data_IF_859962521509
#
_entry.id   IF_859962521509
#
_cell.length_a   1.000
_cell.length_b   1.000
_cell.length_c   1.000
_cell.angle_alpha   90.00
_cell.angle_beta   90.00
_cell.angle_gamma   90.00
#
_symmetry.space_group_name_H-M   'P 1'
#
loop_
_entity.id
_entity.type
_entity.pdbx_description
1 polymer ?
#
# COMPACT_ATOMS: atom_id res chain seq x y z
N UNK A 1 5.46 -14.93 -24.25
CA UNK A 1 6.08 -13.56 -23.95
C UNK A 1 5.91 -13.28 -23.09
N UNK A 2 6.51 -12.92 -21.88
CA UNK A 2 6.76 -12.76 -20.39
C UNK A 2 5.83 -11.82 -20.29
N UNK A 3 4.18 -11.90 -19.69
CA UNK A 3 3.79 -10.95 -19.02
C UNK A 3 4.49 -9.98 -17.95
N UNK A 4 4.82 -9.08 -18.17
CA UNK A 4 5.49 -8.05 -16.82
C UNK A 4 3.92 -7.38 -16.12
N UNK A 5 3.34 -8.49 -15.08
CA UNK A 5 2.94 -7.68 -14.05
C UNK A 5 2.90 -5.98 -13.47
N UNK A 6 2.24 -5.21 -13.36
CA UNK A 6 2.80 -3.91 -13.09
C UNK A 6 3.55 -4.18 -11.52
N UNK A 7 4.86 -3.48 -12.37
CA UNK A 7 5.95 -3.42 -11.41
C UNK A 7 5.61 -1.73 -10.37
N UNK A 8 5.32 -2.09 -9.14
CA UNK A 8 5.32 -0.59 -8.53
C UNK A 8 6.73 -1.11 -7.96
N UNK A 9 7.40 0.14 -8.96
CA UNK A 9 9.02 0.25 -8.43
C UNK A 9 8.65 1.35 -7.41
N UNK A 10 8.87 1.55 -6.00
CA UNK A 10 8.80 2.36 -5.46
C UNK A 10 7.53 3.65 -5.26
N UNK A 11 7.64 4.84 -4.65
CA UNK A 11 6.76 5.64 -4.11
C UNK A 11 6.15 6.28 -5.09
N UNK A 12 6.00 5.78 -6.47
CA UNK A 12 5.81 6.55 -8.00
C UNK A 12 5.29 5.35 -8.94
N UNK A 13 4.22 5.66 -9.20
CA UNK A 13 3.31 5.41 -10.51
C UNK A 13 3.45 5.61 -11.60
N UNK A 14 4.29 4.86 -12.71
CA UNK A 14 4.17 4.99 -14.04
C UNK A 14 4.06 4.02 -14.49
N UNK A 15 3.07 4.53 -15.42
CA UNK A 15 2.32 3.48 -16.58
C UNK A 15 3.56 3.11 -17.39
N UNK A 16 3.68 2.11 -18.22
CA UNK A 16 4.55 1.62 -19.21
C UNK A 16 3.40 0.89 -20.09
N UNK A 17 3.90 1.52 -21.87
CA UNK A 17 3.30 0.94 -22.77
C UNK A 17 3.07 -0.36 -22.68
N UNK A 18 1.52 -1.09 -22.31
CA UNK A 18 1.66 -2.93 -22.51
C UNK A 18 0.76 -3.14 -21.24
N UNK A 19 0.77 -2.26 -19.88
CA UNK A 19 0.27 -2.30 -19.07
C UNK A 19 -1.51 -2.70 -19.44
N UNK A 20 -1.88 -3.67 -19.86
CA UNK A 20 -3.11 -3.45 -20.56
C UNK A 20 -4.49 -3.15 -19.98
N UNK A 21 -5.02 -2.48 -19.97
CA UNK A 21 -6.53 -2.24 -19.52
C UNK A 21 -7.81 -2.93 -20.05
N UNK A 22 -7.18 -3.90 -20.63
CA UNK A 22 -8.13 -5.12 -21.20
C UNK A 22 -8.79 -5.86 -19.98
N UNK A 23 -7.70 -6.41 -18.98
CA UNK A 23 -8.05 -7.12 -17.87
C UNK A 23 -8.80 -6.42 -16.85
N UNK A 24 -8.59 -5.56 -16.67
CA UNK A 24 -8.97 -4.98 -15.42
C UNK A 24 -10.43 -3.79 -15.78
N UNK A 25 -10.80 -3.95 -17.32
CA UNK A 25 -12.17 -3.16 -18.29
C UNK A 25 -13.01 -4.58 -17.61
N UNK A 26 -12.85 -5.85 -18.48
CA UNK A 26 -13.34 -7.28 -18.43
C UNK A 26 -13.54 -7.24 -16.93
N UNK A 27 -13.17 -7.39 -15.65
CA UNK A 27 -13.00 -7.43 -14.50
C UNK A 27 -14.08 -6.07 -14.02
N UNK A 28 -14.59 -4.94 -14.84
CA UNK A 28 -15.40 -3.88 -14.58
C UNK A 28 -16.54 -4.29 -14.88
N UNK A 29 -16.75 -4.98 -16.11
CA UNK A 29 -18.12 -5.90 -16.38
C UNK A 29 -18.70 -7.22 -15.40
N UNK A 30 -17.39 -7.56 -15.10
CA UNK A 30 -17.53 -8.86 -14.10
C UNK A 30 -18.08 -8.52 -12.31
N UNK A 31 -17.46 -7.67 -12.39
CA UNK A 31 -17.87 -6.78 -10.74
C UNK A 31 -18.64 -5.98 -10.73
N UNK A 32 -19.28 -5.82 -11.63
CA UNK A 32 -20.63 -4.99 -11.55
C UNK A 32 -21.69 -5.57 -11.91
N UNK A 33 -22.45 -6.70 -11.23
CA UNK A 33 -23.57 -7.01 -10.66
C UNK A 33 -24.73 -6.48 -11.50
N UNK A 34 -24.50 -5.95 -12.64
CA UNK A 34 -25.44 -5.48 -13.41
C UNK A 34 -26.43 -6.70 -14.23
N UNK A 35 -25.79 -7.54 -13.96
CA UNK A 35 -25.98 -8.79 -14.32
C UNK A 35 -26.52 -9.97 -13.57
N UNK A 36 -27.36 -9.37 -12.15
CA UNK A 36 -28.05 -10.10 -11.99
C UNK A 36 -29.25 -10.58 -12.26
N UNK A 37 -29.05 -11.96 -12.45
CA UNK A 37 -29.70 -13.08 -13.48
C UNK A 37 -31.01 -12.78 -13.51
N UNK A 38 -31.46 -12.43 -14.39
CA UNK A 38 -32.77 -11.73 -15.17
C UNK A 38 -33.15 -11.09 -15.87
N UNK A 39 -32.47 -9.90 -15.97
CA UNK A 39 -32.93 -8.91 -16.73
C UNK A 39 -32.79 -8.16 -18.16
N UNK A 40 -31.86 -9.55 -18.92
CA UNK A 40 -31.33 -9.13 -20.33
C UNK A 40 -32.10 -10.08 -21.47
N UNK A 41 -32.39 -9.44 -22.45
CA UNK A 41 -33.52 -10.20 -23.10
C UNK A 41 -33.44 -11.33 -24.04
N UNK A 42 -31.45 -11.22 -24.20
CA UNK A 42 -30.90 -12.86 -24.84
C UNK A 42 -29.25 -12.78 -24.89
N UNK A 43 -28.75 -13.24 -24.88
CA UNK A 43 -26.99 -13.52 -24.97
C UNK A 43 -26.80 -12.83 -25.58
N UNK A 44 -26.88 -12.79 -27.08
CA UNK A 44 -26.60 -12.02 -28.58
C UNK A 44 -26.50 -10.38 -28.13
N UNK A 45 -27.66 -9.85 -27.78
CA UNK A 45 -27.84 -8.45 -26.98
C UNK A 45 -26.56 -8.26 -25.73
N UNK A 46 -26.06 -9.10 -24.94
CA UNK A 46 -25.44 -9.05 -24.18
C UNK A 46 -23.95 -8.69 -24.24
N UNK A 47 -23.79 -9.84 -25.35
CA UNK A 47 -22.19 -9.72 -25.58
C UNK A 47 -22.15 -8.49 -26.62
N UNK A 48 -23.20 -8.20 -27.49
CA UNK A 48 -22.38 -7.11 -28.33
C UNK A 48 -22.73 -5.35 -27.27
N UNK A 49 -22.96 -5.64 -26.53
CA UNK A 49 -22.88 -4.61 -25.14
C UNK A 49 -21.79 -4.60 -24.63
N UNK A 50 -21.09 -6.02 -24.33
CA UNK A 50 -20.21 -6.18 -24.04
C UNK A 50 -18.58 -5.91 -24.83
N UNK A 51 -19.24 -5.69 -25.90
CA UNK A 51 -18.40 -5.35 -27.31
C UNK A 51 -18.08 -3.73 -27.02
N UNK A 52 -18.93 -3.31 -27.31
CA UNK A 52 -19.02 -2.26 -27.08
C UNK A 52 -18.37 -1.54 -26.05
N UNK A 53 -19.16 -1.79 -24.67
CA UNK A 53 -18.27 -1.58 -23.73
C UNK A 53 -16.88 -1.09 -23.75
N UNK A 54 -16.19 -2.97 -23.88
CA UNK A 54 -14.56 -3.09 -24.01
C UNK A 54 -13.99 -2.21 -24.96
N UNK A 55 -14.50 -1.43 -26.24
CA UNK A 55 -14.27 -0.97 -27.14
C UNK A 55 -13.77 0.78 -26.64
N UNK A 56 -15.18 0.85 -26.33
CA UNK A 56 -15.04 2.16 -25.36
C UNK A 56 -13.99 2.45 -24.44
N UNK A 57 -14.00 1.67 -23.24
CA UNK A 57 -12.51 1.46 -22.57
C UNK A 57 -11.57 1.11 -23.14
N UNK A 58 -10.99 0.79 -24.27
CA UNK A 58 -9.86 0.64 -24.26
C UNK A 58 -9.62 1.63 -25.41
N UNK A 59 -10.40 2.78 -26.19
CA UNK A 59 -10.10 4.23 -26.20
C UNK A 59 -10.02 5.38 -25.11
N UNK A 60 -10.91 4.64 -23.86
CA UNK A 60 -10.91 5.97 -22.34
C UNK A 60 -9.28 5.57 -22.01
N UNK A 61 -8.98 4.36 -22.13
CA UNK A 61 -7.66 3.91 -21.70
C UNK A 61 -6.41 4.79 -22.86
N UNK A 62 -6.31 4.13 -23.98
CA UNK A 62 -5.54 4.24 -24.68
C UNK A 62 -5.50 6.29 -24.66
N UNK A 63 -6.60 7.27 -24.53
CA UNK A 63 -6.70 8.52 -24.24
C UNK A 63 -5.90 9.21 -23.30
N UNK A 64 -5.80 8.54 -21.83
CA UNK A 64 -5.11 8.44 -20.58
C UNK A 64 -3.91 8.70 -21.19
N UNK A 65 -3.03 7.19 -21.59
CA UNK A 65 -1.83 7.18 -21.87
C UNK A 65 -1.28 8.30 -22.73
N UNK A 66 -1.78 8.53 -23.74
CA UNK A 66 -1.77 9.16 -25.06
C UNK A 66 -1.57 10.89 -23.92
N UNK A 67 -2.28 11.26 -22.96
CA UNK A 67 -2.61 12.83 -22.35
C UNK A 67 -1.37 12.60 -21.45
N UNK A 68 -1.29 11.52 -20.96
CA UNK A 68 -0.15 11.02 -19.95
C UNK A 68 1.82 11.43 -19.82
N UNK A 69 1.68 10.76 -21.18
CA UNK A 69 2.94 11.47 -21.94
C UNK A 69 2.74 12.74 -22.73
N UNK A 70 1.87 13.07 -23.06
CA UNK A 70 2.07 14.68 -23.09
C UNK A 70 2.41 15.32 -21.95
N UNK A 71 1.45 15.31 -20.79
CA UNK A 71 1.99 15.69 -19.45
C UNK A 71 3.08 15.75 -19.16
N UNK A 72 3.90 14.43 -19.10
CA UNK A 72 5.29 14.06 -18.92
C UNK A 72 6.27 14.75 -19.59
N UNK A 73 6.33 14.90 -21.33
CA UNK A 73 6.94 15.95 -21.68
C UNK A 73 6.88 17.38 -21.75
N UNK A 74 6.52 18.05 -20.92
CA UNK A 74 5.72 19.42 -21.05
C UNK A 74 5.41 20.02 -21.81
N UNK A 75 4.58 18.90 -22.81
CA UNK A 75 3.78 19.66 -24.19
C UNK A 75 2.96 20.61 -23.38
N UNK A 76 2.21 21.51 -24.07
CA UNK A 76 1.15 22.62 -23.81
C UNK A 76 -0.08 21.67 -23.67
N UNK A 77 -0.71 21.59 -22.73
CA UNK A 77 -1.94 20.81 -22.59
C UNK A 77 -2.80 22.02 -20.98
N UNK A 78 -4.00 21.85 -21.64
CA UNK A 78 -4.60 22.75 -20.66
C UNK A 78 -4.88 22.02 -19.17
N UNK A 79 -5.65 23.14 -18.37
CA UNK A 79 -5.70 22.47 -16.83
C UNK A 79 -6.37 21.97 -16.55
N UNK A 80 -7.74 21.64 -17.60
CA UNK A 80 -8.84 20.69 -17.64
C UNK A 80 -8.41 19.14 -17.80
N UNK A 81 -7.66 19.00 -18.86
CA UNK A 81 -7.07 17.98 -19.68
C UNK A 81 -6.27 17.17 -18.32
N UNK A 82 -5.54 18.03 -17.44
CA UNK A 82 -4.58 17.41 -16.41
C UNK A 82 -5.92 16.70 -15.55
N UNK A 83 -6.40 17.49 -14.70
CA UNK A 83 -7.15 17.30 -13.75
C UNK A 83 -8.21 16.19 -14.28
N UNK A 84 -9.14 16.08 -15.47
CA UNK A 84 -9.13 14.50 -16.54
C UNK A 84 -8.52 13.35 -15.91
N UNK A 85 -7.01 14.14 -16.36
CA UNK A 85 -6.35 13.01 -16.72
C UNK A 85 -5.87 12.10 -15.66
N UNK A 86 -5.73 13.02 -14.34
CA UNK A 86 -5.60 12.42 -13.08
C UNK A 86 -6.65 11.68 -12.63
N UNK A 87 -7.76 11.84 -12.61
CA UNK A 87 -8.97 10.99 -12.38
C UNK A 87 -9.22 9.93 -13.04
N UNK A 88 -8.75 9.87 -14.31
CA UNK A 88 -8.55 8.49 -15.25
C UNK A 88 -7.99 7.55 -14.91
N UNK A 89 -6.09 8.30 -14.01
CA UNK A 89 -5.23 7.27 -13.78
C UNK A 89 -5.64 6.80 -12.72
N UNK A 90 -6.20 7.88 -11.48
CA UNK A 90 -6.28 7.74 -10.16
C UNK A 90 -7.95 5.66 -10.17
N UNK A 91 -8.34 5.99 -10.93
CA UNK A 91 -9.20 4.53 -11.39
C UNK A 91 -8.59 3.68 -12.04
N UNK A 92 -8.11 3.96 -13.14
CA UNK A 92 -6.97 2.75 -13.26
C UNK A 92 -6.04 2.16 -12.37
N UNK A 93 -5.82 2.94 -11.57
CA UNK A 93 -4.83 2.53 -10.47
C UNK A 93 -5.23 1.64 -9.35
N UNK A 94 -6.65 2.47 -8.96
CA UNK A 94 -7.76 1.48 -8.03
C UNK A 94 -7.90 0.01 -8.76
N UNK A 95 -8.50 0.14 -10.08
CA UNK A 95 -8.74 -0.70 -10.95
C UNK A 95 -7.58 -2.05 -10.71
N UNK A 96 -6.58 -1.71 -11.33
CA UNK A 96 -5.32 -2.70 -11.15
C UNK A 96 -4.69 -3.03 -9.56
N UNK A 97 -5.24 -2.08 -8.37
CA UNK A 97 -5.33 -2.16 -7.28
C UNK A 97 -5.78 -3.42 -6.99
N UNK A 98 -7.34 -3.71 -6.43
CA UNK A 98 -8.19 -4.33 -6.40
C UNK A 98 -7.95 -5.78 -7.15
N UNK A 99 -7.44 -6.06 -8.47
CA UNK A 99 -7.07 -6.97 -8.95
C UNK A 99 -5.81 -7.56 -8.74
N UNK A 100 -4.98 -7.29 -7.88
CA UNK A 100 -3.74 -6.96 -7.48
C UNK A 100 -4.41 -7.90 -5.98
N UNK A 101 -4.93 -7.45 -5.59
CA UNK A 101 -5.57 -7.92 -3.82
C UNK A 101 -6.02 -9.24 -4.33
N UNK A 102 -7.48 -9.50 -5.17
CA UNK A 102 -7.96 -10.76 -5.61
C UNK A 102 -7.00 -11.73 -5.92
N UNK A 103 -6.49 -11.27 -6.87
CA UNK A 103 -4.66 -12.47 -7.04
C UNK A 103 -4.18 -12.84 -5.78
N UNK A 104 -3.94 -11.76 -4.84
CA UNK A 104 -3.29 -12.27 -3.87
C UNK A 104 -4.26 -13.12 -2.76
N UNK A 105 -5.53 -13.37 -3.05
CA UNK A 105 -6.16 -14.19 -2.31
C UNK A 105 -7.05 -15.68 -2.99
N UNK A 106 -6.54 -15.60 -4.46
CA UNK A 106 -6.49 -16.85 -4.56
C UNK A 106 -5.71 -17.32 -4.89
N UNK A 107 -4.27 -16.78 -5.17
CA UNK A 107 -3.70 -17.98 -5.62
C UNK A 107 -2.59 -18.08 -4.42
N UNK A 108 -2.96 -17.08 -3.58
CA UNK A 108 -2.01 -17.39 -2.53
C UNK A 108 -0.54 -16.48 -2.02
N UNK A 109 0.30 -16.98 -1.50
CA UNK A 109 1.64 -15.93 -0.80
C UNK A 109 2.41 -16.36 -1.88
N UNK A 110 2.50 -15.22 -3.19
CA UNK A 110 3.23 -15.40 -4.40
C UNK A 110 4.80 -15.18 -3.90
N UNK A 111 5.32 -14.59 -2.66
CA UNK A 111 6.79 -14.03 -2.76
C UNK A 111 7.33 -14.53 -1.59
N UNK A 112 6.92 -15.28 -0.69
CA UNK A 112 7.66 -16.60 0.54
C UNK A 112 7.23 -17.83 0.70
N UNK A 113 7.83 -18.56 0.06
CA UNK A 113 8.28 -20.05 0.57
C UNK A 113 8.00 -20.12 2.21
N UNK A 114 7.10 -20.87 2.94
CA UNK A 114 7.46 -21.05 4.13
C UNK A 114 9.03 -21.30 4.74
N UNK A 115 9.54 -22.36 4.07
CA UNK A 115 11.24 -21.81 4.15
C UNK A 115 11.43 -21.02 4.36
N UNK A 116 11.68 -19.70 2.86
CA UNK A 116 12.20 -19.05 3.33
C UNK A 116 11.64 -17.66 4.50
N UNK A 117 10.30 -17.59 4.83
CA UNK A 117 9.75 -17.38 5.54
C UNK A 117 10.71 -17.68 7.33
N UNK A 118 10.59 -18.52 7.56
CA UNK A 118 11.32 -19.37 8.36
C UNK A 118 12.47 -19.15 8.73
N UNK A 119 13.64 -18.95 7.73
CA UNK A 119 14.88 -18.36 7.64
C UNK A 119 14.76 -16.89 7.81
N UNK A 120 14.22 -15.97 6.99
CA UNK A 120 14.14 -14.40 7.28
C UNK A 120 13.47 -14.60 8.92
N UNK A 121 13.30 -14.99 9.66
CA UNK A 121 12.33 -14.99 10.86
C UNK A 121 13.37 -15.68 11.83
N UNK A 122 14.41 -16.73 11.72
CA UNK A 122 15.60 -16.91 12.37
C UNK A 122 16.67 -16.10 12.54
N UNK A 123 16.70 -15.63 11.27
CA UNK A 123 17.64 -14.43 11.27
C UNK A 123 18.02 -13.29 11.80
N UNK A 124 16.19 -12.96 12.19
CA UNK A 124 15.95 -11.52 12.88
C UNK A 124 16.25 -11.77 14.32
N UNK A 125 15.87 -13.31 14.98
CA UNK A 125 15.82 -13.42 15.72
C UNK A 125 17.40 -13.55 16.76
N UNK A 126 18.07 -14.42 15.03
CA UNK A 126 19.44 -14.29 16.36
C UNK A 126 20.00 -12.80 16.56
N UNK A 127 19.50 -11.91 15.08
CA UNK A 127 20.13 -10.92 15.32
C UNK A 127 20.09 -10.13 16.51
N UNK A 128 18.69 -9.82 16.68
CA UNK A 128 18.42 -9.64 18.33
C UNK A 128 18.90 -10.38 19.71
N UNK A 129 19.01 -10.82 19.84
CA UNK A 129 19.33 -11.98 20.93
C UNK A 129 20.94 -11.17 20.83
N UNK A 130 22.05 -11.44 19.51
CA UNK A 130 23.15 -10.97 19.48
C UNK A 130 23.36 -9.23 20.31
N UNK A 131 22.06 -8.48 20.10
CA UNK A 131 22.12 -7.15 20.45
C UNK A 131 21.87 -7.40 22.04
N UNK A 132 21.31 -8.05 22.41
CA UNK A 132 20.51 -8.17 23.90
C UNK A 132 19.25 -7.40 23.75
N UNK A 133 18.57 -6.78 22.54
CA UNK A 133 17.70 -6.22 22.21
C UNK A 133 16.13 -7.02 23.20
N UNK A 134 16.05 -5.67 24.42
CA UNK A 134 14.76 -6.20 24.91
C UNK A 134 13.49 -5.62 24.19
N UNK A 135 12.20 -6.33 24.00
CA UNK A 135 10.92 -6.12 23.47
C UNK A 135 10.23 -4.57 24.25
N UNK A 136 9.88 -3.81 23.08
CA UNK A 136 9.05 -2.62 23.48
C UNK A 136 7.31 -2.67 23.99
N UNK A 137 7.92 -2.32 25.53
CA UNK A 137 6.09 -2.80 26.10
C UNK A 137 5.36 -2.04 25.92
N UNK A 138 4.32 -2.45 26.51
CA UNK A 138 2.88 -1.56 26.06
C UNK A 138 3.11 -0.76 26.86
N UNK A 139 2.80 0.96 26.67
CA UNK A 139 2.75 1.98 27.60
C UNK A 139 2.16 1.97 28.64
N UNK A 140 2.72 1.88 29.97
CA UNK A 140 2.13 1.80 31.09
C UNK A 140 1.06 2.93 31.20
N UNK A 141 0.26 3.29 31.86
CA UNK A 141 -0.92 4.05 32.29
C UNK A 141 -0.62 5.34 32.93
N UNK A 142 0.79 5.24 33.54
CA UNK A 142 1.50 6.39 34.29
C UNK A 142 2.86 6.17 33.57
N UNK A 143 2.71 6.91 32.57
CA UNK A 143 3.83 7.47 31.70
C UNK A 143 4.01 8.91 32.00
N UNK A 144 5.49 9.21 32.83
CA UNK A 144 5.76 10.65 33.43
C UNK A 144 5.78 11.40 32.16
N UNK A 145 6.09 11.07 30.97
CA UNK A 145 6.41 12.00 29.84
C UNK A 145 4.40 11.73 28.86
N UNK A 146 3.69 10.80 28.99
CA UNK A 146 2.62 10.68 27.88
C UNK A 146 2.07 11.81 27.78
N UNK A 147 2.35 13.56 28.54
CA UNK A 147 1.58 14.49 28.07
C UNK A 147 2.08 14.68 27.50
N UNK A 148 3.56 14.58 27.53
CA UNK A 148 4.99 15.32 25.88
C UNK A 148 4.11 14.87 24.67
N UNK A 149 4.27 13.58 24.65
CA UNK A 149 3.80 12.73 23.69
C UNK A 149 2.69 13.13 23.01
N UNK A 150 1.66 13.05 23.98
CA UNK A 150 0.33 13.20 23.70
C UNK A 150 0.34 15.27 22.54
N UNK A 151 1.00 16.01 23.31
CA UNK A 151 0.91 16.70 22.59
C UNK A 151 1.69 16.88 21.07
N UNK A 152 2.97 16.48 21.39
CA UNK A 152 3.64 16.28 20.07
C UNK A 152 2.95 15.72 19.00
N UNK A 153 1.90 14.42 19.19
CA UNK A 153 1.20 13.47 18.36
C UNK A 153 0.14 15.03 17.77
N UNK A 154 -0.92 15.17 18.78
CA UNK A 154 -1.86 16.28 18.22
C UNK A 154 -1.96 17.59 17.64
N UNK A 155 -0.10 18.31 17.78
CA UNK A 155 0.60 18.99 16.83
C UNK A 155 0.04 18.93 15.52
N UNK A 156 0.51 17.61 15.50
CA UNK A 156 0.75 16.61 13.82
C UNK A 156 -0.72 16.90 13.59
N UNK A 157 -1.82 16.46 13.99
CA UNK A 157 -3.10 16.31 13.66
C UNK A 157 -4.13 17.24 13.36
N UNK A 158 -3.78 18.59 13.12
CA UNK A 158 -4.75 19.28 12.94
C UNK A 158 -5.34 19.80 11.73
N UNK A 159 -5.51 18.26 10.95
CA UNK A 159 -6.39 18.73 9.61
C UNK A 159 -7.42 17.38 9.01
N UNK A 160 -8.86 18.03 8.97
CA UNK A 160 -9.32 16.86 8.01
C UNK A 160 -9.95 15.61 8.44
N UNK A 161 -11.37 15.59 8.27
CA UNK A 161 -12.42 14.24 8.89
C UNK A 161 -13.07 13.54 8.13
N UNK A 162 -12.87 12.04 8.18
CA UNK A 162 -13.40 11.55 7.48
C UNK A 162 -13.44 10.01 7.83
N UNK A 163 -14.42 9.28 7.98
CA UNK A 163 -14.73 7.58 8.51
C UNK A 163 -14.20 6.47 7.57
N UNK A 164 -13.48 6.84 6.14
CA UNK A 164 -12.67 5.72 5.43
C UNK A 164 -11.82 6.23 4.99
N UNK A 165 -10.17 5.51 4.70
CA UNK A 165 -8.66 5.96 4.01
C UNK A 165 -9.79 6.55 2.81
N UNK A 166 -9.25 7.35 2.25
CA UNK A 166 -9.57 7.94 1.31
C UNK A 166 -8.44 7.99 0.24
N UNK A 167 -8.56 7.43 -0.92
CA UNK A 167 -7.02 8.05 -1.63
C UNK A 167 -7.46 9.27 -2.46
N UNK A 168 -6.03 9.68 -2.70
CA UNK A 168 -6.46 10.94 -3.23
C UNK A 168 -4.86 10.64 -4.41
N UNK A 169 -4.30 11.68 -4.84
CA UNK A 169 -3.16 11.29 -5.93
C UNK A 169 -2.93 12.65 -6.20
N UNK A 170 -1.63 12.96 -5.49
CA UNK A 170 -1.07 14.06 -6.08
C UNK A 170 -0.18 13.95 -7.32
N UNK A 171 -0.25 15.11 -8.31
CA UNK A 171 -0.36 14.94 -9.39
C UNK A 171 1.70 16.23 -9.59
N UNK A 172 2.49 14.91 -9.71
CA UNK A 172 3.59 15.54 -9.92
C UNK A 172 4.46 15.22 -11.23
N UNK A 173 3.43 15.59 -12.48
CA UNK A 173 3.26 15.55 -13.72
C UNK A 173 4.59 14.41 -14.43
N UNK A 174 5.34 14.30 -13.76
CA UNK A 174 5.71 13.12 -13.86
C UNK A 174 5.59 11.85 -13.40
N UNK A 175 5.40 11.44 -12.41
CA UNK A 175 4.80 10.48 -11.89
C UNK A 175 3.82 10.92 -10.70
N UNK A 176 3.09 10.00 -10.25
CA UNK A 176 1.53 10.13 -9.37
C UNK A 176 2.35 9.62 -8.03
N UNK A 177 2.11 10.54 -6.60
CA UNK A 177 2.21 9.52 -5.61
C UNK A 177 0.22 9.87 -4.99
N UNK A 178 0.44 8.37 -4.34
CA UNK A 178 -1.29 8.34 -3.61
C UNK A 178 -0.96 9.23 -2.07
N UNK A 179 -2.05 9.65 -2.14
CA UNK A 179 -2.61 10.68 -0.71
C UNK A 179 -3.24 9.59 -0.14
N UNK A 180 -3.04 9.43 0.98
CA UNK A 180 -3.76 8.30 1.92
C UNK A 180 -4.78 9.49 3.50
N UNK A 181 -6.06 9.65 3.11
CA UNK A 181 -6.84 10.70 4.27
C UNK A 181 -7.49 9.21 5.06
N UNK A 182 -6.47 9.35 6.33
CA UNK A 182 -6.98 8.22 7.32
C UNK A 182 -7.29 9.66 8.57
N UNK A 183 -8.40 9.25 9.32
CA UNK A 183 -9.22 9.96 10.24
C UNK A 183 -8.46 10.00 11.23
N UNK A 184 -8.78 11.46 11.41
CA UNK A 184 -7.88 12.00 12.57
C UNK A 184 -8.08 11.50 13.89
N UNK A 185 -8.82 10.25 14.35
CA UNK A 185 -9.32 9.96 15.67
C UNK A 185 -8.18 8.51 15.62
N UNK A 186 -8.47 8.09 14.47
CA UNK A 186 -7.97 6.72 14.01
C UNK A 186 -5.85 7.26 14.04
N UNK A 187 -6.03 8.34 13.75
CA UNK A 187 -4.03 9.25 13.57
C UNK A 187 -3.93 9.46 14.94
N UNK A 188 -5.04 9.69 16.11
CA UNK A 188 -4.02 9.98 17.48
C UNK A 188 -4.06 8.70 18.20
N UNK A 189 -4.84 7.30 17.58
CA UNK A 189 -4.33 6.20 18.29
C UNK A 189 -2.82 5.35 17.31
N UNK A 190 -3.02 5.53 16.07
CA UNK A 190 -1.90 5.45 15.13
C UNK A 190 -0.75 5.92 15.33
N UNK A 191 -0.63 7.22 16.21
CA UNK A 191 0.07 8.07 16.37
C UNK A 191 0.96 7.50 17.57
N UNK A 192 0.67 6.70 17.95
CA UNK A 192 0.87 5.82 19.23
C UNK A 192 1.39 4.20 19.33
N UNK A 193 1.71 3.35 17.95
CA UNK A 193 1.76 1.93 17.87
C UNK A 193 1.88 1.48 16.18
N UNK A 194 2.39 0.57 16.41
CA UNK A 194 2.78 0.09 14.37
C UNK A 194 2.92 -1.63 15.01
N UNK A 195 2.39 -2.29 13.65
CA UNK A 195 2.46 -4.25 13.66
C UNK A 195 3.32 -4.53 12.41
N UNK A 196 3.76 -6.06 12.43
CA UNK A 196 3.78 -6.94 11.31
C UNK A 196 3.95 -8.30 11.77
N UNK A 197 2.59 -8.67 12.37
CA UNK A 197 2.43 -9.48 13.60
C UNK A 197 3.13 -10.88 14.16
N UNK A 198 4.53 -11.08 13.22
CA UNK A 198 5.58 -12.16 13.94
C UNK A 198 6.70 -11.18 13.66
N UNK A 199 7.10 -10.81 13.32
CA UNK A 199 8.61 -10.31 12.73
C UNK A 199 8.78 -8.67 14.14
N UNK A 200 7.11 -8.18 13.69
CA UNK A 200 7.09 -6.97 15.06
C UNK A 200 7.08 -7.46 16.30
N UNK A 201 6.22 -8.54 16.45
CA UNK A 201 6.27 -9.53 17.56
C UNK A 201 7.64 -9.51 18.50
N UNK A 202 8.49 -9.37 17.45
CA UNK A 202 10.06 -9.78 18.14
C UNK A 202 10.67 -8.26 18.63
N UNK A 203 9.96 -7.63 18.13
CA UNK A 203 10.30 -6.01 19.08
C UNK A 203 9.28 -5.42 19.59
N UNK A 204 8.04 -5.66 19.71
CA UNK A 204 7.07 -4.86 19.96
C UNK A 204 6.15 -5.81 21.21
N UNK A 205 5.17 -5.14 22.51
CA UNK A 205 4.04 -6.14 22.62
C UNK A 205 3.20 -6.89 21.68
N UNK A 206 2.46 -7.70 21.87
CA UNK A 206 1.48 -8.63 21.89
C UNK A 206 0.56 -7.29 21.14
N UNK A 207 0.04 -6.92 22.12
CA UNK A 207 -1.06 -5.95 21.63
C UNK A 207 -0.80 -5.05 20.31
N UNK A 208 0.43 -4.54 20.87
CA UNK A 208 0.78 -3.39 19.61
C UNK A 208 0.74 -3.84 18.47
N UNK A 209 1.48 -4.98 18.19
CA UNK A 209 1.48 -5.64 17.26
C UNK A 209 0.53 -6.79 16.68
N UNK A 210 -1.08 -6.40 17.20
CA UNK A 210 -1.80 -6.93 16.98
C UNK A 210 -2.95 -5.84 16.55
N UNK A 211 -2.93 -4.45 16.83
CA UNK A 211 -3.42 -3.61 15.74
C UNK A 211 -2.80 -2.59 14.70
N UNK A 212 -1.78 -2.65 14.28
CA UNK A 212 -1.23 -2.39 12.97
C UNK A 212 -1.87 -2.88 11.66
N UNK A 213 -1.32 -4.52 11.44
CA UNK A 213 -1.92 -5.50 10.82
C UNK A 213 -3.38 -5.04 10.74
N UNK A 214 -4.35 -5.09 11.92
CA UNK A 214 -5.43 -4.78 11.53
C UNK A 214 -5.60 -3.85 10.69
N UNK A 215 -4.83 -2.58 11.18
CA UNK A 215 -5.08 -1.44 10.79
C UNK A 215 -4.92 -1.15 9.14
N UNK A 216 -3.81 -2.08 9.12
CA UNK A 216 -3.49 -2.02 7.25
C UNK A 216 -4.45 -2.58 6.65
N UNK A 217 -5.04 -4.00 7.30
CA UNK A 217 -6.09 -4.03 6.52
C UNK A 217 -8.20 -3.43 6.49
N UNK A 218 -7.88 -2.23 5.71
CA UNK A 218 -8.58 -1.52 5.29
C UNK A 218 -9.26 -1.52 4.04
N UNK A 219 -10.50 -0.28 4.50
CA UNK A 219 -10.84 -0.47 2.77
C UNK A 219 -10.41 1.01 1.95
N UNK A 220 -10.03 1.10 1.25
CA UNK A 220 -9.63 1.84 0.52
C UNK A 220 -10.47 2.21 -0.36
N UNK A 221 -10.72 4.05 -0.19
CA UNK A 221 -11.95 4.33 -0.93
C UNK A 221 -11.67 5.69 -2.27
N UNK A 222 -12.01 5.60 -3.32
CA UNK A 222 -12.07 6.72 -3.99
C UNK A 222 -13.28 6.95 -4.81
N UNK A 223 -14.11 7.65 -4.79
CA UNK A 223 -15.52 8.45 -4.97
C UNK A 223 -16.01 7.05 -5.07
N UNK A 224 -16.72 6.19 -6.06
CA UNK A 224 -17.79 5.36 -6.64
C UNK A 224 -16.96 3.30 -6.24
N UNK A 225 -15.51 3.77 -6.12
CA UNK A 225 -15.08 2.38 -5.84
C UNK A 225 -14.41 2.27 -4.53
N UNK A 226 -14.11 1.14 -4.33
CA UNK A 226 -13.57 0.60 -2.88
C UNK A 226 -13.01 -0.74 -3.08
N UNK A 227 -11.86 -0.69 -1.96
CA UNK A 227 -10.85 -1.93 -2.00
C UNK A 227 -10.45 -2.14 -1.18
N UNK A 228 -10.46 -3.46 -0.49
CA UNK A 228 -9.86 -3.82 1.15
C UNK A 228 -8.40 -4.15 0.65
N UNK A 229 -7.54 -3.38 1.59
CA UNK A 229 -6.39 -3.68 1.00
C UNK A 229 -6.12 -5.12 2.62
N UNK A 230 -6.12 -6.63 1.74
CA UNK A 230 -5.45 -7.54 2.44
C UNK A 230 -3.90 -8.01 2.46
N UNK A 231 -3.05 -7.34 1.46
CA UNK A 231 -2.11 -7.31 1.45
C UNK A 231 -1.27 -6.31 1.00
N UNK A 232 -0.32 -5.49 1.50
CA UNK A 232 0.66 -4.48 1.08
C UNK A 232 0.32 -3.10 2.67
N UNK A 233 0.87 -2.25 2.65
CA UNK A 233 1.31 -1.28 3.70
C UNK A 233 0.56 -0.14 3.17
N UNK A 234 -0.36 0.38 3.92
CA UNK A 234 -0.83 1.70 3.76
C UNK A 234 -0.06 2.86 3.78
N UNK A 235 0.72 3.60 2.97
CA UNK A 235 1.72 4.68 3.21
C UNK A 235 1.34 5.61 4.17
N UNK A 236 -0.05 5.76 4.20
CA UNK A 236 -0.46 7.07 4.87
C UNK A 236 -0.91 7.07 5.90
N UNK A 237 -0.72 6.22 7.02
CA UNK A 237 -0.71 5.62 8.27
C UNK A 237 1.15 6.07 9.31
N UNK A 238 0.74 7.15 10.20
CA UNK A 238 1.77 7.18 10.89
C UNK A 238 2.75 6.63 11.22
N UNK A 239 2.83 5.21 11.30
CA UNK A 239 3.62 4.35 12.22
C UNK A 239 3.89 3.88 10.66
N UNK A 240 3.81 4.01 9.42
CA UNK A 240 3.96 3.39 8.01
C UNK A 240 5.83 3.40 7.63
N UNK A 241 6.18 4.34 8.41
CA UNK A 241 7.73 4.87 8.56
C UNK A 241 7.98 3.91 9.66
N UNK A 242 7.67 3.65 10.59
CA UNK A 242 8.65 2.46 11.77
C UNK A 242 8.85 1.15 10.44
N UNK A 243 7.42 0.33 10.93
CA UNK A 243 7.29 -0.26 9.81
C UNK A 243 8.52 -0.67 8.53
N UNK A 244 8.69 0.25 7.50
CA UNK A 244 9.72 0.10 6.36
C UNK A 244 10.88 0.37 6.73
N UNK A 245 11.55 1.03 7.89
CA UNK A 245 12.49 1.04 8.26
C UNK A 245 12.75 -0.29 8.87
N UNK A 246 12.34 -0.90 9.82
CA UNK A 246 12.01 -2.22 10.53
C UNK A 246 12.14 -3.40 9.15
N UNK A 247 11.97 -3.63 8.25
CA UNK A 247 11.55 -4.21 7.01
C UNK A 247 13.09 -4.33 6.34
N UNK A 248 13.21 -2.59 5.92
CA UNK A 248 14.36 -2.13 5.67
C UNK A 248 15.72 -3.22 6.48
N UNK A 249 15.76 -2.97 7.85
CA UNK A 249 16.68 -3.50 8.06
C UNK A 249 16.77 -5.06 8.35
N UNK A 250 15.98 -5.67 8.41
CA UNK A 250 15.84 -7.14 8.07
C UNK A 250 16.28 -7.63 6.48
N UNK A 251 15.75 -6.86 5.87
CA UNK A 251 16.51 -6.55 3.95
C UNK A 251 18.17 -6.44 4.44
N UNK A 252 18.19 -5.62 4.94
CA UNK A 252 20.03 -5.31 4.72
C UNK A 252 20.85 -6.72 5.59
N UNK A 253 19.78 -7.49 6.72
CA UNK A 253 20.67 -8.51 7.41
C UNK A 253 20.33 -9.51 6.32
N UNK A 254 19.35 -9.74 5.67
CA UNK A 254 19.58 -10.52 4.67
C UNK A 254 20.51 -10.28 3.57
N UNK A 255 20.91 -9.47 2.94
CA UNK A 255 21.18 -8.75 1.96
C UNK A 255 23.53 -8.79 2.64
N UNK A 256 23.20 -8.49 3.86
CA UNK A 256 24.97 -8.32 4.40
C UNK A 256 25.35 -9.94 5.15
N UNK A 257 24.19 -10.63 5.72
CA UNK A 257 24.97 -11.54 6.63
C UNK A 257 24.66 -10.90 8.09
N UNK A 258 24.57 -11.85 8.74
CA UNK A 258 24.80 -11.60 10.52
C UNK A 258 26.32 -11.00 11.11
N UNK A 259 27.29 -11.69 10.46
CA UNK A 259 28.39 -11.81 10.34
C UNK A 259 29.07 -10.27 9.95
N UNK A 260 28.54 -9.73 8.45
CA UNK A 260 29.11 -8.42 8.14
C UNK A 260 28.29 -7.30 8.62
N UNK A 261 26.93 -7.92 8.86
CA UNK A 261 26.17 -6.75 9.83
C UNK A 261 26.83 -6.21 11.24
N UNK A 262 27.21 -7.66 12.05
CA UNK A 262 27.72 -7.15 13.37
C UNK A 262 29.48 -6.54 13.06
N UNK A 263 30.13 -6.70 12.05
CA UNK A 263 31.15 -6.03 12.18
C UNK A 263 30.81 -4.47 11.86
N UNK A 264 29.69 -4.38 11.09
CA UNK A 264 29.49 -2.95 11.28
C UNK A 264 28.75 -2.25 12.13
N UNK A 265 28.21 -2.81 12.88
CA UNK A 265 27.58 -2.55 14.01
C UNK A 265 28.30 -2.64 15.08
N UNK A 266 28.98 -1.80 15.50
CA UNK A 266 29.99 -1.56 16.47
C UNK A 266 29.40 -2.57 18.18
N UNK A 267 30.42 -3.10 18.73
CA UNK A 267 29.60 -4.24 19.97
C UNK A 267 28.88 -3.17 21.04
N UNK A 268 27.85 -4.02 21.58
CA UNK A 268 26.78 -3.02 22.47
C UNK A 268 27.99 -2.78 23.93
N UNK A 269 29.39 -3.15 23.65
CA UNK A 269 29.88 -3.77 25.17
C UNK A 269 30.86 -2.32 25.44
N UNK A 270 31.34 -1.25 24.99
CA UNK A 270 32.11 -0.46 25.32
C UNK A 270 31.65 1.16 25.46
N UNK A 271 30.72 1.75 25.77
CA UNK A 271 30.48 2.51 26.46
C UNK A 271 30.72 2.72 28.09
N UNK A 272 31.68 2.05 28.72
CA UNK A 272 31.83 1.86 30.20
C UNK A 272 32.04 3.69 30.69
N UNK A 273 31.38 4.64 31.40
CA UNK A 273 31.03 5.70 32.15
C UNK A 273 30.46 5.13 33.19
#
# INVERSE_FOLDING_TARGET
MSRRMMQAQGQSFQLEEGDVALDVVLAYVDQFDLFSAGSWPSVPTENMILQYVKSKADWWTNVAHYNRKRIRRGATVNKTVCRKNLGRLSRLWLKAEQERQHNYLKDGHYVITPGEAVAIYTTTVHWLESRKFSPIPFPPLSIKHGTKLLILALERLKESYSVAVGIEFMDLYSYLIPVYEVEPLEKITDAYLDQYLWLLRLVLDHSIADYVTAKNNVVLSYEDMGCTNSYGLVRGLQFASFVVQYYGLVLDLLLLGLTRASEIVRDVGHFGY
#
